data_IF_390347094457
#
_entry.id   IF_390347094457
#
_cell.length_a   1.000
_cell.length_b   1.000
_cell.length_c   1.000
_cell.angle_alpha   90.00
_cell.angle_beta   90.00
_cell.angle_gamma   90.00
#
_symmetry.space_group_name_H-M   'P 1'
#
loop_
_entity.id
_entity.type
_entity.pdbx_description
1 polymer ?
#
# COMPACT_ATOMS: atom_id res chain seq x y z
N UNK A 1 -39.02 -54.25 33.07
CA UNK A 1 -39.00 -52.97 32.59
C UNK A 1 -37.63 -52.46 32.18
N UNK A 2 -36.30 -52.19 33.33
CA UNK A 2 -35.21 -51.51 32.66
C UNK A 2 -34.77 -52.67 31.61
N UNK A 3 -34.80 -54.24 31.35
CA UNK A 3 -34.11 -54.82 30.17
C UNK A 3 -34.82 -54.41 29.04
N UNK A 4 -35.56 -53.99 28.85
CA UNK A 4 -36.58 -53.69 27.15
C UNK A 4 -36.37 -52.44 26.61
N UNK A 5 -35.29 -51.84 27.36
CA UNK A 5 -34.57 -50.08 26.80
C UNK A 5 -33.14 -50.29 26.88
N UNK A 6 -32.25 -50.97 27.68
CA UNK A 6 -31.60 -51.27 27.66
C UNK A 6 -30.54 -52.14 26.47
N UNK A 7 -31.51 -53.06 25.69
CA UNK A 7 -30.62 -54.00 24.70
C UNK A 7 -30.71 -53.16 23.60
N UNK A 8 -32.05 -52.35 22.73
CA UNK A 8 -31.90 -51.76 21.89
C UNK A 8 -31.26 -50.45 22.05
N UNK A 9 -30.89 -49.72 23.06
CA UNK A 9 -29.79 -48.54 23.34
C UNK A 9 -28.34 -49.25 22.73
N UNK A 10 -28.06 -50.37 23.75
CA UNK A 10 -26.75 -50.73 23.55
C UNK A 10 -26.80 -50.92 21.92
N UNK A 11 -27.66 -51.25 21.54
CA UNK A 11 -27.50 -52.42 20.00
C UNK A 11 -27.84 -50.62 19.03
N UNK A 12 -28.23 -49.60 18.92
CA UNK A 12 -27.80 -48.14 18.92
C UNK A 12 -26.91 -47.92 19.46
N UNK A 13 -26.18 -48.04 20.11
CA UNK A 13 -24.71 -47.36 20.26
C UNK A 13 -23.48 -48.19 19.41
N UNK A 14 -24.03 -49.31 19.54
CA UNK A 14 -22.57 -50.38 18.82
C UNK A 14 -22.78 -50.29 17.08
N UNK A 15 -24.07 -49.36 16.85
CA UNK A 15 -24.12 -49.13 15.09
C UNK A 15 -23.63 -47.93 15.00
N UNK A 16 -23.06 -46.70 15.82
CA UNK A 16 -22.90 -45.73 15.61
C UNK A 16 -21.28 -46.19 15.27
N UNK A 17 -21.33 -45.71 13.78
CA UNK A 17 -20.38 -45.32 12.81
C UNK A 17 -19.49 -44.13 13.12
N UNK A 18 -18.05 -43.91 13.02
CA UNK A 18 -17.29 -43.24 12.61
C UNK A 18 -17.68 -41.84 12.64
N UNK A 19 -17.59 -41.17 13.35
CA UNK A 19 -18.33 -39.70 13.02
C UNK A 19 -16.84 -38.81 12.16
N UNK A 20 -17.39 -38.11 11.47
CA UNK A 20 -16.52 -37.67 10.72
C UNK A 20 -16.31 -35.97 11.50
N UNK A 21 -15.36 -36.34 12.44
CA UNK A 21 -15.01 -35.41 13.35
C UNK A 21 -13.71 -34.71 12.22
N UNK A 22 -13.95 -33.51 12.32
CA UNK A 22 -12.87 -32.30 11.38
C UNK A 22 -11.64 -32.45 12.51
N UNK A 23 -10.06 -32.80 11.80
CA UNK A 23 -8.97 -32.05 12.71
C UNK A 23 -8.89 -30.97 11.99
N UNK A 24 -8.44 -29.96 12.89
CA UNK A 24 -8.07 -28.92 12.41
C UNK A 24 -5.97 -28.65 13.17
N UNK A 25 -5.64 -28.38 11.36
CA UNK A 25 -4.45 -27.98 12.09
C UNK A 25 -3.76 -26.64 12.23
N UNK A 26 -2.75 -26.03 12.61
CA UNK A 26 -2.26 -25.09 12.75
C UNK A 26 -0.37 -24.88 12.57
N UNK A 27 0.37 -24.31 11.69
CA UNK A 27 1.43 -24.19 11.67
C UNK A 27 1.79 -22.75 11.28
N UNK A 28 2.80 -22.33 12.34
CA UNK A 28 3.11 -21.00 12.64
C UNK A 28 4.53 -20.93 12.23
N UNK A 29 5.14 -19.71 11.54
CA UNK A 29 6.34 -19.68 10.86
C UNK A 29 6.97 -18.25 11.44
N UNK A 30 8.02 -17.74 11.59
CA UNK A 30 8.09 -16.52 11.13
C UNK A 30 8.58 -15.73 9.71
N UNK A 31 8.38 -14.59 9.58
CA UNK A 31 8.76 -14.12 8.03
C UNK A 31 8.75 -13.10 8.08
N UNK A 32 9.59 -12.52 7.12
CA UNK A 32 10.20 -11.16 6.65
C UNK A 32 8.85 -10.50 6.38
N UNK A 33 8.27 -9.35 6.89
CA UNK A 33 7.31 -8.62 6.62
C UNK A 33 7.46 -7.10 5.86
N UNK A 34 6.56 -6.45 5.42
CA UNK A 34 6.81 -4.83 5.05
C UNK A 34 5.54 -4.49 6.27
N UNK A 35 5.86 -3.68 7.05
CA UNK A 35 4.49 -2.47 7.27
C UNK A 35 4.47 -1.32 6.69
N UNK A 36 3.47 -0.96 6.31
CA UNK A 36 3.21 0.51 5.75
C UNK A 36 1.98 1.60 6.43
N UNK A 37 2.76 2.78 7.12
CA UNK A 37 2.14 3.46 7.74
C UNK A 37 1.36 4.72 6.73
N UNK A 38 0.11 4.59 6.44
CA UNK A 38 -0.75 5.51 5.43
C UNK A 38 -1.25 6.87 6.15
N UNK A 39 -0.53 8.24 5.61
CA UNK A 39 -0.87 9.32 6.43
C UNK A 39 -0.73 10.44 5.32
N UNK A 40 -1.56 11.07 5.70
CA UNK A 40 -1.81 12.88 4.92
C UNK A 40 -0.72 13.72 5.44
N UNK A 41 0.24 14.51 4.27
CA UNK A 41 1.10 15.62 4.89
C UNK A 41 0.69 16.42 6.13
N UNK A 42 -0.72 16.51 6.52
CA UNK A 42 -1.08 16.75 7.64
C UNK A 42 -0.85 15.90 8.98
N UNK A 43 -0.53 14.85 8.65
CA UNK A 43 -0.64 13.71 9.51
C UNK A 43 -1.47 13.11 9.99
N UNK A 44 -2.76 13.37 9.59
CA UNK A 44 -3.84 12.32 10.15
C UNK A 44 -3.57 11.21 9.23
N UNK A 45 -4.31 10.04 9.60
CA UNK A 45 -4.05 8.41 8.76
C UNK A 45 -4.92 8.52 8.43
N UNK A 46 -4.70 7.25 7.58
CA UNK A 46 -5.64 7.01 5.90
C UNK A 46 -6.00 5.74 6.34
N UNK A 47 -7.27 6.19 7.01
CA UNK A 47 -8.07 4.90 7.85
C UNK A 47 -8.75 4.08 6.34
N UNK A 48 -8.88 2.97 5.85
CA UNK A 48 -9.61 2.60 4.62
C UNK A 48 -9.05 2.81 3.78
N UNK A 49 -7.95 3.48 3.80
CA UNK A 49 -7.21 3.49 2.17
C UNK A 49 -6.80 2.35 1.23
N UNK A 50 -7.35 2.40 0.29
CA UNK A 50 -6.80 2.01 -0.36
C UNK A 50 -5.41 1.08 -0.80
N UNK A 51 -4.31 -0.02 -0.83
CA UNK A 51 -3.52 -0.50 -0.67
C UNK A 51 -3.33 -1.44 -2.07
N UNK A 52 -2.36 -1.19 -2.57
CA UNK A 52 -2.06 -1.90 -3.96
C UNK A 52 -0.69 -2.22 -3.78
N UNK A 53 0.18 -3.60 -4.20
CA UNK A 53 1.21 -3.95 -3.90
C UNK A 53 1.50 -4.54 -5.09
N UNK A 54 2.73 -4.06 -5.69
CA UNK A 54 3.37 -4.53 -7.22
C UNK A 54 4.47 -5.52 -7.00
N UNK A 55 4.72 -6.60 -7.69
CA UNK A 55 6.03 -7.60 -8.02
C UNK A 55 7.09 -6.79 -8.82
N UNK A 56 8.06 -6.45 -8.54
CA UNK A 56 9.05 -6.30 -9.37
C UNK A 56 9.05 -6.50 -10.77
N UNK A 57 8.64 -8.14 -11.05
CA UNK A 57 8.48 -8.47 -12.54
C UNK A 57 7.35 -8.45 -13.11
N UNK A 58 6.24 -7.92 -12.25
CA UNK A 58 4.73 -7.25 -13.29
C UNK A 58 4.36 -6.23 -12.11
N UNK A 59 5.14 -5.34 -12.81
CA UNK A 59 4.46 -3.72 -11.95
C UNK A 59 3.23 -2.86 -12.63
N UNK A 60 2.62 -3.72 -13.37
CA UNK A 60 1.70 -3.43 -13.92
C UNK A 60 -0.02 -3.64 -13.45
N UNK A 61 0.80 -5.02 -13.08
CA UNK A 61 -0.71 -5.56 -12.07
C UNK A 61 -0.65 -5.85 -10.95
N UNK A 62 -1.39 -5.46 -9.95
CA UNK A 62 -1.07 -5.42 -8.50
C UNK A 62 -0.71 -6.90 -8.01
N UNK A 63 -0.30 -7.56 -7.38
CA UNK A 63 0.28 -8.45 -7.05
C UNK A 63 -0.71 -8.85 -5.61
N UNK A 64 -0.50 -7.88 -5.03
CA UNK A 64 -1.77 -8.20 -4.00
C UNK A 64 -2.45 -6.63 -3.90
N UNK A 65 -4.24 -6.87 -3.16
CA UNK A 65 -4.31 -5.86 -2.76
C UNK A 65 -5.26 -5.61 -1.46
N UNK A 66 -5.73 -4.30 -0.85
CA UNK A 66 -5.70 -4.56 0.73
C UNK A 66 -6.04 -3.02 0.82
N UNK A 67 -6.49 -2.96 2.11
CA UNK A 67 -7.27 -1.68 2.59
C UNK A 67 -6.36 -1.57 4.14
N UNK A 68 -6.06 -0.18 4.33
CA UNK A 68 -5.45 0.06 5.39
C UNK A 68 -6.47 -0.55 7.01
N UNK A 69 -5.80 -0.33 7.87
CA UNK A 69 -7.20 -0.54 9.50
C UNK A 69 -6.85 1.09 9.99
N UNK A 70 -7.49 0.77 11.05
CA UNK A 70 -8.54 2.26 11.77
C UNK A 70 -7.36 3.26 12.04
N UNK A 71 -6.14 2.85 12.38
CA UNK A 71 -4.85 3.24 12.49
C UNK A 71 -3.93 3.98 11.17
N UNK A 72 -4.05 3.59 9.97
CA UNK A 72 -3.65 4.10 8.81
C UNK A 72 -2.54 2.81 8.54
N UNK A 73 -2.62 1.61 8.77
CA UNK A 73 -1.70 0.55 9.18
C UNK A 73 -1.94 -0.41 7.59
N UNK A 74 -0.96 -0.68 6.49
CA UNK A 74 -0.99 -2.20 6.49
C UNK A 74 -0.01 -2.79 6.66
N UNK A 75 -0.36 -3.94 6.76
CA UNK A 75 1.02 -5.35 6.68
C UNK A 75 1.00 -6.60 5.31
N UNK A 76 2.10 -6.71 4.56
CA UNK A 76 2.18 -7.91 4.07
C UNK A 76 3.53 -8.29 3.97
N UNK A 77 3.85 -10.02 4.04
CA UNK A 77 5.22 -10.48 3.63
C UNK A 77 4.79 -10.71 2.13
N UNK A 78 5.82 -10.08 1.13
CA UNK A 78 6.70 -10.04 -0.02
C UNK A 78 6.82 -11.69 -0.09
N UNK A 79 6.63 -11.96 -1.31
CA UNK A 79 7.57 -13.19 -1.99
C UNK A 79 9.06 -13.33 -1.84
N UNK A 80 9.51 -14.32 -0.98
CA UNK A 80 10.92 -13.91 -0.80
C UNK A 80 11.43 -14.20 -1.82
N UNK A 81 11.11 -15.25 -2.80
CA UNK A 81 11.46 -15.62 -4.07
C UNK A 81 11.97 -14.52 -5.37
N UNK A 82 10.82 -13.46 -5.16
CA UNK A 82 10.64 -12.26 -5.83
C UNK A 82 11.76 -11.14 -5.42
N UNK A 83 12.91 -10.98 -5.70
CA UNK A 83 13.85 -10.20 -5.28
C UNK A 83 13.85 -8.95 -6.16
N UNK A 84 14.30 -7.95 -5.97
CA UNK A 84 13.66 -6.42 -6.60
C UNK A 84 13.02 -6.10 -5.62
N UNK A 85 12.97 -4.79 -6.32
CA UNK A 85 12.31 -3.26 -6.21
C UNK A 85 10.85 -3.59 -6.29
N UNK A 86 9.82 -3.82 -5.69
CA UNK A 86 8.28 -3.94 -5.22
C UNK A 86 7.73 -2.25 -4.85
N UNK A 87 7.10 -2.05 -5.34
CA UNK A 87 5.74 -0.68 -5.11
C UNK A 87 4.70 -0.94 -4.83
N UNK A 88 4.36 -0.02 -3.49
CA UNK A 88 3.52 0.37 -2.87
C UNK A 88 2.58 1.45 -3.04
N UNK A 89 1.17 1.11 -3.83
CA UNK A 89 0.43 2.26 -3.95
C UNK A 89 -0.79 2.50 -3.12
N UNK A 90 -0.96 3.53 -2.12
CA UNK A 90 -2.25 3.75 -0.83
C UNK A 90 -2.79 5.07 -1.32
N UNK A 91 -4.02 4.79 -1.74
CA UNK A 91 -5.21 5.58 -2.16
C UNK A 91 -6.55 6.02 -1.53
N UNK A 92 -6.68 6.90 -1.11
CA UNK A 92 -8.15 7.33 -0.54
C UNK A 92 -8.37 8.77 -1.16
N UNK A 93 -10.10 8.30 -1.59
CA UNK A 93 -10.80 10.18 -1.71
C UNK A 93 -9.90 10.80 -3.14
N UNK A 94 -9.26 10.19 -3.50
CA UNK A 94 -8.66 10.49 -5.09
C UNK A 94 -6.93 11.72 -4.47
N UNK A 95 -6.72 11.11 -2.99
CA UNK A 95 -4.87 11.27 -2.78
C UNK A 95 -4.60 10.46 -2.82
N UNK A 96 -2.83 10.25 -3.17
CA UNK A 96 -2.31 8.93 -3.25
C UNK A 96 -1.04 9.31 -3.26
N UNK A 97 -0.11 7.96 -2.49
CA UNK A 97 1.53 7.76 -2.71
C UNK A 97 1.65 6.85 -2.87
N UNK A 98 2.79 6.42 -3.24
CA UNK A 98 3.96 5.37 -3.62
C UNK A 98 5.08 5.21 -3.02
N UNK A 99 5.35 4.60 -2.45
CA UNK A 99 6.56 3.51 -1.10
C UNK A 99 7.05 2.67 -2.18
N UNK A 100 8.12 2.86 -2.41
CA UNK A 100 9.30 1.58 -2.69
C UNK A 100 10.34 0.79 -1.75
N UNK A 101 9.92 -0.65 -1.50
CA UNK A 101 10.89 -1.78 -1.02
C UNK A 101 11.34 -2.50 -2.12
N UNK A 102 12.92 -2.61 -1.62
CA UNK A 102 13.86 -3.40 -2.52
C UNK A 102 14.24 -4.69 -1.04
N UNK A 103 14.08 -5.88 -1.82
CA UNK A 103 14.62 -6.81 -1.61
C UNK A 103 15.83 -7.67 -2.27
N UNK A 104 16.67 -7.90 -1.71
CA UNK A 104 18.32 -8.00 -1.56
C UNK A 104 17.99 -9.78 -1.49
N UNK A 105 19.29 -10.50 -2.53
CA UNK A 105 19.72 -11.84 -2.77
C UNK A 105 19.73 -12.38 -1.32
N UNK A 106 20.29 -11.62 -0.38
CA UNK A 106 20.81 -11.90 0.55
C UNK A 106 20.04 -12.30 1.61
N UNK A 107 20.57 -13.51 2.46
CA UNK A 107 19.42 -14.26 3.51
C UNK A 107 19.17 -13.41 4.70
N UNK A 108 20.00 -12.20 4.67
CA UNK A 108 19.45 -11.60 5.70
C UNK A 108 18.54 -10.41 4.55
N UNK A 109 17.17 -10.05 4.66
CA UNK A 109 16.19 -9.66 3.93
C UNK A 109 16.45 -7.87 4.75
N UNK A 110 17.18 -7.20 4.01
CA UNK A 110 17.52 -5.73 4.75
C UNK A 110 16.11 -5.07 3.70
N UNK A 111 14.80 -4.88 4.20
CA UNK A 111 14.11 -4.05 3.84
C UNK A 111 14.52 -2.67 3.63
N UNK A 112 14.83 -2.13 2.56
CA UNK A 112 15.29 -0.65 2.45
C UNK A 112 13.94 0.28 1.93
N UNK A 113 13.61 0.50 2.78
CA UNK A 113 12.34 1.61 2.43
C UNK A 113 12.81 2.77 1.69
N UNK A 114 12.33 3.00 0.56
CA UNK A 114 12.41 4.01 0.27
C UNK A 114 10.76 4.80 -0.01
N UNK A 115 10.83 5.51 1.07
CA UNK A 115 9.31 6.60 1.01
C UNK A 115 9.61 7.35 -0.13
N UNK A 116 8.10 7.50 -0.35
CA UNK A 116 7.66 8.56 -1.65
C UNK A 116 8.11 9.82 -0.91
N UNK A 117 9.24 10.49 -1.59
CA UNK A 117 9.74 11.64 -0.68
C UNK A 117 7.94 12.59 -0.74
N UNK A 118 8.07 12.76 0.48
CA UNK A 118 7.25 13.64 1.46
C UNK A 118 8.21 15.16 1.46
N UNK A 119 9.00 15.44 0.39
CA UNK A 119 9.76 16.31 0.56
C UNK A 119 8.97 17.54 -0.13
N UNK A 120 8.33 18.37 0.86
CA UNK A 120 7.75 19.60 0.67
C UNK A 120 8.99 20.41 -0.15
N UNK A 121 8.01 21.37 -0.52
CA UNK A 121 9.33 21.97 -2.08
C UNK A 121 10.23 23.07 -1.27
N UNK A 122 11.61 22.64 -1.83
CA UNK A 122 12.65 23.83 -0.95
C UNK A 122 12.42 25.05 -1.39
N UNK A 123 12.96 25.34 0.01
CA UNK A 123 13.03 27.21 -0.47
C UNK A 123 13.50 27.59 -2.00
N UNK A 124 14.74 27.20 -2.04
CA UNK A 124 14.80 27.81 -3.23
C UNK A 124 14.34 26.72 -4.55
N UNK A 125 13.77 26.05 -4.78
CA UNK A 125 12.85 25.88 -5.79
C UNK A 125 11.75 26.93 -5.39
N UNK A 126 11.29 26.94 -4.64
CA UNK A 126 10.08 28.24 -4.27
C UNK A 126 10.38 29.29 -4.92
N UNK A 127 11.41 29.53 -4.27
CA UNK A 127 11.91 30.90 -5.08
C UNK A 127 12.09 31.10 -6.58
N UNK A 128 12.66 29.91 -7.00
CA UNK A 128 13.15 29.90 -8.88
C UNK A 128 11.54 30.09 -8.93
N UNK A 129 10.68 29.17 -8.75
CA UNK A 129 9.50 29.08 -9.53
C UNK A 129 8.61 30.58 -9.30
N UNK A 130 9.19 31.11 -8.62
CA UNK A 130 8.24 32.46 -8.46
C UNK A 130 9.44 33.96 -9.22
N UNK A 131 10.51 33.24 -9.91
CA UNK A 131 11.21 33.66 -10.28
C UNK A 131 11.00 33.76 -11.85
N UNK A 132 10.85 32.61 -12.36
CA UNK A 132 10.73 32.09 -13.64
C UNK A 132 8.86 32.79 -14.03
N UNK A 133 8.10 32.76 -12.98
CA UNK A 133 6.98 32.95 -12.98
C UNK A 133 6.91 34.95 -13.11
N UNK A 134 7.48 35.81 -12.77
CA UNK A 134 8.01 37.31 -12.68
C UNK A 134 8.37 37.23 -14.02
N UNK A 135 9.10 36.65 -14.52
CA UNK A 135 10.34 36.91 -15.55
C UNK A 135 9.42 36.48 -16.85
N UNK A 136 8.09 35.36 -16.16
CA UNK A 136 7.56 35.06 -17.34
C UNK A 136 6.21 36.34 -17.98
N UNK A 137 5.88 36.95 -16.57
CA UNK A 137 4.92 38.46 -16.44
C UNK A 137 5.91 39.11 -17.67
N UNK A 138 6.73 39.54 -17.12
CA UNK A 138 7.89 40.78 -17.45
C UNK A 138 7.99 40.41 -18.80
N UNK A 139 7.99 39.31 -19.64
CA UNK A 139 8.63 39.03 -20.99
C UNK A 139 7.32 39.21 -21.44
N UNK A 140 6.05 39.05 -21.00
CA UNK A 140 5.03 38.90 -22.15
C UNK A 140 4.52 40.65 -22.07
N UNK A 141 5.04 41.56 -21.02
CA UNK A 141 4.62 42.72 -20.86
C UNK A 141 5.06 43.70 -21.90
N UNK A 142 6.61 43.04 -21.98
CA UNK A 142 7.06 43.77 -23.26
C UNK A 142 7.08 43.75 -24.37
N UNK A 143 6.33 42.40 -24.56
CA UNK A 143 6.43 41.76 -25.73
C UNK A 143 5.04 42.51 -26.55
N UNK A 144 4.01 42.47 -25.22
CA UNK A 144 2.51 43.35 -25.96
C UNK A 144 2.80 45.10 -26.20
N UNK A 145 4.24 45.80 -25.05
CA UNK A 145 4.41 46.93 -25.50
C UNK A 145 5.20 47.26 -26.57
N UNK A 146 5.84 46.29 -27.39
CA UNK A 146 6.50 46.33 -28.54
C UNK A 146 5.54 46.36 -29.65
N UNK A 147 4.53 45.62 -29.41
CA UNK A 147 3.31 45.54 -30.26
C UNK A 147 2.34 46.66 -30.81
N UNK A 148 2.12 47.59 -30.07
CA UNK A 148 1.61 48.88 -29.84
C UNK A 148 2.29 49.57 -31.03
N UNK A 149 2.03 50.54 -32.36
CA UNK A 149 2.48 51.35 -33.01
C UNK A 149 2.49 52.57 -32.29
N UNK A 150 3.42 53.07 -32.06
CA UNK A 150 3.55 54.85 -31.50
C UNK A 150 2.22 55.51 -32.37
N UNK A 151 1.35 56.01 -31.69
CA UNK A 151 0.47 57.09 -31.84
C UNK A 151 1.52 57.98 -32.78
N UNK A 152 1.15 58.33 -34.01
CA UNK A 152 1.57 59.13 -34.85
C UNK A 152 1.07 60.52 -34.21
N UNK A 153 1.86 61.45 -34.17
CA UNK A 153 1.55 63.20 -33.83
C UNK A 153 2.09 64.03 -34.52
#
# INVERSE_FOLDING_TARGET
>A
MLSAIVKPLIAALLLAGPAAAHGAFVEARNVAAVAVDARYDTGEVMAGAQVSVFAPDNPAEPWLTGVTDADGRFVFAPDSARHGQWAIQVRQAGHGAMGYVTLSADESATITVTPASAAGLSWAQRLLMTACVIWGCIGTALYARRIRPAKAA
#
